data_IF_705473016826
#
_entry.id   IF_705473016826
#
_cell.length_a   1.000
_cell.length_b   1.000
_cell.length_c   1.000
_cell.angle_alpha   90.00
_cell.angle_beta   90.00
_cell.angle_gamma   90.00
#
_symmetry.space_group_name_H-M   'P 1'
#
loop_
_entity.id
_entity.type
_entity.pdbx_description
1 polymer ?
#
# COMPACT_ATOMS: atom_id res chain seq x y z
N UNK A 1 -99.13 8.15 -66.56
CA UNK A 1 -98.15 7.23 -67.71
C UNK A 1 -98.58 5.84 -66.94
N UNK A 2 -98.63 5.14 -67.75
CA UNK A 2 -98.83 3.65 -67.74
C UNK A 2 -97.95 2.92 -68.98
N UNK A 3 -97.36 1.47 -68.92
CA UNK A 3 -97.30 0.31 -67.82
C UNK A 3 -95.81 0.43 -66.91
N UNK A 4 -95.45 -0.78 -66.93
CA UNK A 4 -95.55 -2.32 -66.60
C UNK A 4 -95.14 -2.38 -65.28
N UNK A 5 -95.55 -3.95 -64.84
CA UNK A 5 -95.98 -5.29 -64.96
C UNK A 5 -95.12 -5.91 -65.38
N UNK A 6 -95.25 -7.40 -64.44
CA UNK A 6 -94.41 -9.12 -64.46
C UNK A 6 -93.77 -9.39 -65.41
N UNK A 7 -93.50 -10.59 -65.02
CA UNK A 7 -93.13 -11.16 -64.05
C UNK A 7 -92.17 -12.51 -63.58
N UNK A 8 -92.61 -12.95 -62.43
CA UNK A 8 -93.15 -14.22 -62.34
C UNK A 8 -91.77 -16.10 -62.48
N UNK A 9 -91.81 -16.41 -61.84
CA UNK A 9 -90.92 -17.82 -61.49
C UNK A 9 -89.84 -17.68 -61.36
N UNK A 10 -88.68 -18.31 -60.22
CA UNK A 10 -88.91 -19.11 -59.34
C UNK A 10 -88.16 -20.61 -59.78
N UNK A 11 -86.93 -20.36 -58.99
CA UNK A 11 -85.93 -21.66 -58.98
C UNK A 11 -85.20 -21.95 -58.36
N UNK A 12 -84.67 -22.80 -57.08
CA UNK A 12 -83.46 -22.67 -56.57
C UNK A 12 -82.34 -21.79 -56.19
N UNK A 13 -82.16 -21.72 -54.83
CA UNK A 13 -80.87 -21.87 -53.65
C UNK A 13 -79.92 -20.94 -54.46
N UNK A 14 -79.17 -20.42 -53.14
CA UNK A 14 -78.00 -20.03 -52.45
C UNK A 14 -78.05 -18.67 -52.17
N UNK A 15 -77.23 -18.23 -51.29
CA UNK A 15 -76.36 -17.14 -50.81
C UNK A 15 -77.63 -16.63 -49.39
N UNK A 16 -76.92 -16.90 -47.96
CA UNK A 16 -77.94 -15.50 -47.25
C UNK A 16 -77.82 -16.11 -45.63
N UNK A 17 -76.24 -16.33 -45.25
CA UNK A 17 -76.27 -16.72 -43.71
C UNK A 17 -75.90 -15.52 -43.13
N UNK A 18 -76.76 -15.23 -42.15
CA UNK A 18 -77.07 -13.61 -41.54
C UNK A 18 -77.03 -14.06 -40.49
N UNK A 19 -76.90 -14.95 -39.56
CA UNK A 19 -76.71 -14.76 -38.24
C UNK A 19 -75.45 -15.60 -37.16
N UNK A 20 -74.93 -15.10 -36.63
CA UNK A 20 -73.80 -14.89 -35.86
C UNK A 20 -72.33 -14.98 -36.57
N UNK A 21 -71.78 -14.32 -36.03
CA UNK A 21 -70.18 -13.98 -35.74
C UNK A 21 -69.44 -12.99 -35.68
N UNK A 22 -69.69 -12.10 -34.43
CA UNK A 22 -68.70 -10.80 -34.01
C UNK A 22 -68.62 -11.42 -32.36
N UNK A 23 -67.89 -12.89 -32.07
CA UNK A 23 -67.67 -12.79 -30.79
C UNK A 23 -65.87 -13.12 -31.59
N UNK A 24 -65.28 -12.12 -31.50
CA UNK A 24 -64.16 -11.74 -32.02
C UNK A 24 -62.98 -12.32 -30.39
N UNK A 25 -62.13 -13.15 -30.37
CA UNK A 25 -61.41 -13.57 -29.12
C UNK A 25 -60.42 -12.68 -29.31
N UNK A 26 -60.18 -12.32 -28.24
CA UNK A 26 -58.86 -10.87 -27.92
C UNK A 26 -57.74 -11.90 -28.19
N UNK A 27 -56.97 -11.83 -28.94
CA UNK A 27 -56.15 -12.49 -29.22
C UNK A 27 -54.67 -11.32 -28.35
N UNK A 28 -54.87 -11.93 -27.31
CA UNK A 28 -53.74 -11.37 -25.99
C UNK A 28 -52.49 -11.68 -26.75
N UNK A 29 -51.94 -10.85 -27.28
CA UNK A 29 -50.65 -10.77 -28.34
C UNK A 29 -49.57 -10.91 -27.57
N UNK A 30 -48.93 -12.59 -27.21
CA UNK A 30 -48.11 -13.33 -26.04
C UNK A 30 -46.74 -12.41 -26.66
N UNK A 31 -46.12 -11.22 -25.70
CA UNK A 31 -45.11 -10.83 -25.54
C UNK A 31 -43.95 -11.85 -25.14
N UNK A 32 -42.72 -11.79 -25.72
CA UNK A 32 -41.88 -13.10 -25.14
C UNK A 32 -41.12 -11.97 -24.20
N UNK A 33 -40.52 -13.25 -23.03
CA UNK A 33 -40.13 -12.42 -21.71
C UNK A 33 -38.85 -11.92 -22.08
N UNK A 34 -38.48 -10.64 -21.54
CA UNK A 34 -36.90 -10.20 -22.09
C UNK A 34 -36.23 -9.69 -21.17
N UNK A 35 -36.43 -10.03 -19.98
CA UNK A 35 -35.51 -9.56 -19.09
C UNK A 35 -36.40 -10.65 -17.43
N UNK A 36 -35.49 -11.02 -16.49
CA UNK A 36 -35.85 -11.68 -15.32
C UNK A 36 -35.03 -10.38 -13.86
N UNK A 37 -35.63 -9.75 -13.38
CA UNK A 37 -35.79 -9.65 -12.10
C UNK A 37 -36.10 -10.80 -11.12
N UNK A 38 -35.43 -10.09 -9.35
CA UNK A 38 -35.04 -11.38 -8.62
C UNK A 38 -34.58 -10.63 -7.12
N UNK A 39 -35.64 -10.45 -6.29
CA UNK A 39 -35.23 -9.62 -4.65
C UNK A 39 -35.61 -11.27 -4.02
N UNK A 40 -34.51 -11.51 -3.00
CA UNK A 40 -34.31 -12.49 -1.91
C UNK A 40 -34.59 -12.27 -0.58
N UNK A 41 -35.29 -12.45 0.31
CA UNK A 41 -35.45 -12.04 1.53
C UNK A 41 -35.66 -13.05 2.85
N UNK A 42 -35.08 -13.54 3.80
CA UNK A 42 -35.03 -14.76 4.82
C UNK A 42 -36.23 -14.24 5.72
N UNK A 43 -36.74 -15.27 6.45
CA UNK A 43 -38.13 -15.33 7.09
C UNK A 43 -37.43 -15.09 8.87
N UNK A 44 -35.89 -15.35 8.85
CA UNK A 44 -35.51 -15.50 10.46
C UNK A 44 -34.01 -14.22 9.79
N UNK A 45 -33.78 -13.17 10.86
CA UNK A 45 -32.52 -12.49 10.23
C UNK A 45 -32.37 -11.67 8.83
N UNK A 46 -31.22 -10.97 8.62
CA UNK A 46 -30.75 -10.39 7.61
C UNK A 46 -29.88 -11.13 7.09
N UNK A 47 -29.47 -11.41 5.52
CA UNK A 47 -28.71 -11.70 5.14
C UNK A 47 -27.64 -11.04 4.46
N UNK A 48 -26.00 -11.25 5.43
CA UNK A 48 -25.63 -10.25 4.29
C UNK A 48 -25.38 -9.79 2.67
N UNK A 49 -25.52 -9.02 2.92
CA UNK A 49 -25.44 -8.34 1.06
C UNK A 49 -24.89 -8.86 0.19
N UNK A 50 -23.90 -9.54 0.39
CA UNK A 50 -22.49 -10.46 -0.24
C UNK A 50 -23.29 -11.53 -0.81
N UNK A 51 -24.04 -12.49 0.25
CA UNK A 51 -24.42 -13.64 0.00
C UNK A 51 -25.91 -13.31 -0.70
N UNK A 52 -26.56 -12.26 0.01
CA UNK A 52 -27.88 -12.03 -0.78
C UNK A 52 -27.79 -11.96 -2.26
N UNK A 53 -27.37 -10.73 -2.75
CA UNK A 53 -26.65 -10.49 -3.77
C UNK A 53 -26.62 -11.58 -4.94
N UNK A 54 -25.31 -12.67 -4.38
CA UNK A 54 -25.47 -13.92 -5.07
C UNK A 54 -26.41 -14.89 -4.88
N UNK A 55 -26.96 -15.23 -4.28
CA UNK A 55 -28.45 -15.63 -4.44
C UNK A 55 -29.29 -15.63 -5.20
N UNK A 56 -29.74 -14.05 -5.79
CA UNK A 56 -30.37 -13.62 -6.63
C UNK A 56 -29.78 -13.57 -7.50
N UNK A 57 -28.60 -13.43 -8.07
CA UNK A 57 -27.85 -13.77 -9.46
C UNK A 57 -27.68 -15.17 -9.66
N UNK A 58 -28.07 -16.12 -8.86
CA UNK A 58 -28.29 -17.78 -9.23
C UNK A 58 -29.49 -18.03 -9.88
N UNK A 59 -30.24 -17.32 -9.27
CA UNK A 59 -31.83 -17.41 -9.33
C UNK A 59 -32.16 -16.48 -10.49
N UNK A 60 -31.44 -15.63 -10.40
CA UNK A 60 -31.63 -14.55 -12.16
C UNK A 60 -30.79 -15.27 -13.25
N UNK A 61 -29.93 -16.38 -12.95
CA UNK A 61 -29.44 -16.62 -13.81
C UNK A 61 -30.18 -18.07 -14.44
N UNK A 62 -30.61 -18.57 -13.67
CA UNK A 62 -31.54 -19.83 -13.65
C UNK A 62 -33.01 -19.09 -14.58
N UNK A 63 -33.53 -18.06 -13.90
CA UNK A 63 -34.73 -17.44 -14.63
C UNK A 63 -34.43 -17.13 -15.66
N UNK A 64 -33.66 -16.38 -16.18
CA UNK A 64 -33.03 -16.11 -17.60
C UNK A 64 -32.99 -17.24 -18.46
N UNK A 65 -32.02 -18.07 -18.06
CA UNK A 65 -32.47 -19.23 -18.64
C UNK A 65 -33.74 -20.05 -19.26
N UNK A 66 -34.39 -19.70 -18.20
CA UNK A 66 -36.18 -20.63 -18.33
C UNK A 66 -36.77 -19.92 -18.73
N UNK A 67 -36.73 -18.43 -18.75
CA UNK A 67 -38.15 -17.66 -19.16
C UNK A 67 -37.55 -16.57 -20.22
N UNK A 68 -36.21 -16.03 -20.33
CA UNK A 68 -36.38 -15.56 -21.75
C UNK A 68 -36.43 -15.73 -23.11
N UNK A 69 -37.21 -15.15 -24.03
CA UNK A 69 -37.35 -15.72 -25.36
C UNK A 69 -38.80 -16.52 -25.36
N UNK A 70 -38.99 -16.82 -24.42
CA UNK A 70 -40.30 -17.48 -24.28
C UNK A 70 -41.92 -16.69 -24.37
N UNK A 71 -42.64 -17.14 -24.67
CA UNK A 71 -44.47 -16.68 -24.52
C UNK A 71 -44.65 -16.32 -23.17
N UNK A 72 -44.83 -15.40 -22.68
CA UNK A 72 -45.19 -14.65 -21.21
C UNK A 72 -47.16 -15.76 -21.05
N UNK A 73 -47.76 -15.85 -21.47
CA UNK A 73 -49.06 -16.41 -21.65
C UNK A 73 -48.48 -18.13 -21.29
N UNK A 74 -47.71 -18.79 -21.72
CA UNK A 74 -47.13 -20.23 -21.49
C UNK A 74 -47.28 -20.32 -19.58
N UNK A 75 -46.66 -19.49 -19.14
CA UNK A 75 -46.31 -19.33 -17.53
C UNK A 75 -47.49 -19.03 -16.84
N UNK A 76 -47.74 -17.63 -17.30
CA UNK A 76 -49.43 -17.31 -16.79
C UNK A 76 -50.74 -18.57 -16.86
N UNK A 77 -50.67 -19.67 -17.59
CA UNK A 77 -51.94 -20.49 -18.11
C UNK A 77 -51.33 -21.32 -16.72
N UNK A 78 -49.58 -21.90 -16.68
CA UNK A 78 -49.38 -22.97 -15.88
C UNK A 78 -48.85 -22.32 -14.06
N UNK A 79 -48.81 -20.99 -13.75
CA UNK A 79 -47.95 -20.08 -13.00
C UNK A 79 -47.90 -21.49 -11.74
N UNK A 80 -48.70 -21.75 -11.41
CA UNK A 80 -48.56 -22.64 -9.84
C UNK A 80 -47.71 -23.98 -10.38
N UNK A 81 -47.64 -24.53 -11.52
CA UNK A 81 -46.89 -25.79 -11.80
C UNK A 81 -45.36 -25.16 -12.12
N UNK A 82 -45.36 -24.17 -12.97
CA UNK A 82 -44.09 -23.70 -12.92
C UNK A 82 -43.21 -23.29 -11.72
N UNK A 83 -44.13 -22.13 -10.86
CA UNK A 83 -43.50 -21.89 -8.97
C UNK A 83 -42.88 -22.89 -8.88
N UNK A 84 -43.84 -24.00 -8.73
CA UNK A 84 -43.49 -24.94 -7.91
C UNK A 84 -42.38 -26.05 -8.50
N UNK A 85 -41.76 -25.65 -9.81
CA UNK A 85 -40.84 -26.19 -10.84
C UNK A 85 -39.74 -25.47 -10.21
N UNK A 86 -39.58 -23.85 -10.41
CA UNK A 86 -39.09 -23.31 -9.97
C UNK A 86 -38.49 -23.41 -8.71
N UNK A 87 -39.71 -23.40 -7.71
CA UNK A 87 -38.83 -23.51 -5.86
C UNK A 87 -38.29 -24.73 -6.22
N UNK A 88 -38.57 -26.04 -6.68
CA UNK A 88 -37.69 -26.97 -6.70
C UNK A 88 -36.46 -27.17 -6.99
N UNK A 89 -36.18 -25.90 -8.10
CA UNK A 89 -34.64 -26.27 -8.63
C UNK A 89 -34.27 -24.77 -7.70
N UNK A 90 -34.64 -23.73 -7.67
CA UNK A 90 -33.97 -23.18 -6.21
C UNK A 90 -33.66 -23.71 -5.02
N UNK A 91 -34.40 -24.76 -4.29
CA UNK A 91 -34.40 -25.46 -3.41
C UNK A 91 -32.95 -26.46 -3.51
N UNK A 92 -32.47 -26.71 -4.67
CA UNK A 92 -31.38 -27.27 -5.08
C UNK A 92 -29.86 -26.40 -5.28
N UNK A 93 -30.04 -25.79 -5.72
CA UNK A 93 -29.06 -24.37 -5.89
C UNK A 93 -28.18 -23.52 -4.63
N UNK A 94 -29.71 -23.15 -3.93
CA UNK A 94 -29.49 -22.11 -2.30
C UNK A 94 -29.14 -23.35 -1.47
N UNK A 95 -27.99 -24.26 -0.87
CA UNK A 95 -27.95 -24.78 -0.25
C UNK A 95 -27.94 -24.37 1.13
N UNK A 96 -28.23 -25.01 2.26
CA UNK A 96 -28.81 -24.64 3.54
C UNK A 96 -30.02 -23.32 3.70
N UNK A 97 -30.49 -23.44 2.74
CA UNK A 97 -31.76 -22.37 2.78
C UNK A 97 -33.08 -23.43 1.97
N UNK A 98 -33.99 -23.40 3.00
CA UNK A 98 -35.58 -23.77 1.71
C UNK A 98 -36.33 -22.63 1.58
N UNK A 99 -36.98 -22.67 0.44
CA UNK A 99 -37.66 -21.75 0.04
C UNK A 99 -39.48 -21.96 0.70
N UNK A 100 -39.27 -21.02 1.59
CA UNK A 100 -40.42 -21.14 2.33
C UNK A 100 -41.78 -20.49 1.66
N UNK A 101 -41.67 -19.32 0.48
CA UNK A 101 -42.79 -18.81 -0.36
C UNK A 101 -41.54 -18.41 -1.30
N UNK A 102 -42.32 -18.38 -2.95
CA UNK A 102 -42.00 -18.11 -3.98
C UNK A 102 -43.09 -17.59 -4.47
N UNK A 103 -43.01 -16.01 -5.47
CA UNK A 103 -43.96 -15.20 -6.06
C UNK A 103 -43.23 -15.09 -7.47
N UNK A 104 -44.17 -15.25 -9.07
CA UNK A 104 -43.43 -14.78 -9.85
C UNK A 104 -44.62 -13.87 -10.48
N UNK A 105 -44.17 -12.84 -10.49
CA UNK A 105 -44.76 -11.68 -11.49
C UNK A 105 -44.49 -12.01 -13.06
N UNK A 106 -45.21 -12.83 -13.60
CA UNK A 106 -44.92 -13.24 -15.06
C UNK A 106 -45.46 -11.80 -15.95
N UNK A 107 -44.31 -11.56 -16.87
CA UNK A 107 -44.89 -10.64 -18.05
C UNK A 107 -43.59 -10.48 -18.77
N UNK A 108 -43.30 -9.41 -19.67
CA UNK A 108 -42.26 -9.19 -20.49
C UNK A 108 -40.74 -8.34 -19.80
N UNK A 109 -41.36 -8.01 -18.70
CA UNK A 109 -39.99 -8.16 -17.44
C UNK A 109 -40.78 -9.23 -15.93
N UNK A 110 -40.19 -10.20 -15.79
CA UNK A 110 -40.85 -11.17 -15.25
C UNK A 110 -40.17 -10.87 -14.01
N UNK A 111 -40.56 -10.63 -12.55
CA UNK A 111 -39.88 -10.54 -11.34
C UNK A 111 -40.22 -11.36 -10.54
N UNK A 112 -39.08 -12.56 -10.00
CA UNK A 112 -39.01 -13.27 -8.66
C UNK A 112 -38.73 -12.77 -7.61
N UNK A 113 -39.96 -13.15 -6.45
CA UNK A 113 -39.43 -12.70 -5.23
C UNK A 113 -39.89 -14.08 -4.48
N UNK A 114 -38.10 -14.20 -3.76
CA UNK A 114 -38.02 -15.87 -2.81
C UNK A 114 -37.73 -15.23 -1.53
N UNK A 115 -38.49 -16.23 -0.74
CA UNK A 115 -38.69 -16.12 0.79
C UNK A 115 -38.02 -17.02 1.46
N UNK A 116 -36.71 -17.00 2.09
CA UNK A 116 -35.48 -18.62 2.24
C UNK A 116 -35.91 -18.29 4.09
N UNK A 117 -35.75 -19.78 4.08
CA UNK A 117 -35.55 -19.47 6.03
C UNK A 117 -34.38 -20.59 6.00
N UNK A 118 -33.43 -20.54 6.79
CA UNK A 118 -32.37 -21.29 6.97
C UNK A 118 -32.81 -22.78 7.21
N UNK A 119 -31.67 -24.00 6.85
CA UNK A 119 -31.84 -25.00 7.15
C UNK A 119 -30.32 -25.40 8.13
N UNK A 120 -31.19 -26.30 9.67
CA UNK A 120 -30.06 -26.48 10.18
C UNK A 120 -29.41 -25.48 11.08
N UNK A 121 -28.34 -25.85 11.61
CA UNK A 121 -27.89 -24.94 12.84
C UNK A 121 -27.47 -23.28 11.69
N UNK A 122 -26.95 -22.10 12.53
CA UNK A 122 -27.14 -20.62 12.16
C UNK A 122 -25.56 -20.48 12.98
N UNK A 123 -24.56 -19.71 11.92
CA UNK A 123 -23.43 -19.42 13.14
C UNK A 123 -24.07 -18.10 13.94
N UNK A 124 -23.60 -18.20 15.34
CA UNK A 124 -23.72 -17.40 15.98
C UNK A 124 -22.36 -17.30 16.31
N UNK A 125 -21.74 -17.71 16.32
CA UNK A 125 -19.71 -16.97 16.99
C UNK A 125 -18.94 -16.98 16.28
N UNK A 126 -18.15 -16.31 15.86
CA UNK A 126 -17.27 -16.11 15.02
C UNK A 126 -15.74 -15.80 15.34
N UNK A 127 -14.72 -16.65 15.47
CA UNK A 127 -13.41 -16.07 16.06
C UNK A 127 -12.67 -16.64 14.68
N UNK A 128 -11.67 -14.97 14.57
CA UNK A 128 -10.30 -15.14 13.42
C UNK A 128 -9.67 -14.89 13.88
N UNK A 129 -8.49 -15.62 13.28
CA UNK A 129 -6.52 -15.80 13.48
C UNK A 129 -5.89 -15.06 12.67
N UNK A 130 -5.63 -14.29 12.27
CA UNK A 130 -4.62 -13.70 10.95
C UNK A 130 -3.27 -14.32 11.62
N UNK A 131 -2.61 -15.15 10.30
CA UNK A 131 -1.79 -15.43 10.49
C UNK A 131 -0.66 -14.95 9.24
N UNK A 132 0.06 -13.82 10.27
CA UNK A 132 1.00 -13.35 9.38
C UNK A 132 2.54 -13.86 8.73
N UNK A 133 2.27 -15.37 8.76
CA UNK A 133 3.17 -16.14 7.73
C UNK A 133 4.83 -15.58 8.38
N UNK A 134 5.90 -15.66 7.95
CA UNK A 134 7.63 -14.94 7.75
C UNK A 134 7.62 -13.42 8.21
N UNK A 135 6.70 -13.07 8.72
CA UNK A 135 6.88 -11.39 8.58
C UNK A 135 7.54 -11.54 10.22
N UNK A 136 8.35 -10.54 10.55
CA UNK A 136 9.60 -10.21 11.60
C UNK A 136 8.22 -9.71 12.42
N UNK A 137 8.92 -9.59 14.07
CA UNK A 137 7.08 -9.62 14.93
C UNK A 137 6.82 -7.94 14.86
N UNK A 138 8.01 -7.09 14.10
CA UNK A 138 8.17 -5.81 13.73
C UNK A 138 7.18 -5.38 12.76
N UNK A 139 7.64 -5.97 11.10
CA UNK A 139 6.27 -6.39 10.67
C UNK A 139 5.20 -6.44 10.96
N UNK A 140 4.90 -7.62 11.69
CA UNK A 140 3.46 -8.09 11.86
C UNK A 140 3.21 -6.21 12.55
N UNK A 141 3.58 -6.05 13.36
CA UNK A 141 2.72 -5.06 14.25
C UNK A 141 2.03 -3.98 13.47
N UNK A 142 2.66 -3.43 12.58
CA UNK A 142 2.06 -2.28 11.21
C UNK A 142 1.21 -3.48 10.78
N UNK A 143 0.96 -4.51 10.25
CA UNK A 143 -0.14 -5.27 9.72
C UNK A 143 -0.92 -4.83 10.54
N UNK A 144 -0.73 -5.68 11.59
CA UNK A 144 -1.99 -5.81 12.79
C UNK A 144 -2.86 -4.95 13.18
N UNK A 145 -1.66 -3.60 12.97
CA UNK A 145 -2.50 -2.27 12.97
C UNK A 145 -4.21 -1.98 12.32
N UNK A 146 -3.24 -2.37 10.86
CA UNK A 146 -4.45 -2.44 10.00
C UNK A 146 -5.78 -3.38 9.74
N UNK A 147 -5.50 -4.78 10.27
CA UNK A 147 -5.80 -5.59 10.58
C UNK A 147 -6.83 -5.88 11.77
N UNK A 148 -6.82 -4.61 12.30
CA UNK A 148 -7.36 -4.72 13.94
C UNK A 148 -9.26 -4.85 13.64
N UNK A 149 -9.96 -4.14 12.80
CA UNK A 149 -11.14 -4.36 12.55
C UNK A 149 -11.47 -5.61 12.18
N UNK A 150 -10.48 -6.79 11.14
CA UNK A 150 -10.49 -7.54 10.24
C UNK A 150 -11.97 -8.76 11.19
N UNK A 151 -11.63 -8.89 12.90
CA UNK A 151 -12.11 -9.79 13.13
C UNK A 151 -13.95 -9.67 13.41
N UNK A 152 -14.46 -8.08 13.33
CA UNK A 152 -15.48 -7.78 13.50
C UNK A 152 -15.93 -7.93 11.96
N UNK A 153 -15.52 -7.70 11.25
CA UNK A 153 -16.17 -7.25 10.11
C UNK A 153 -15.86 -8.77 9.25
N UNK A 154 -15.34 -9.95 9.88
CA UNK A 154 -15.72 -11.03 9.53
C UNK A 154 -17.03 -11.73 9.93
N UNK A 155 -17.25 -11.20 11.65
CA UNK A 155 -17.89 -11.78 12.70
C UNK A 155 -19.87 -11.05 11.97
N UNK A 156 -19.72 -10.32 11.48
CA UNK A 156 -20.56 -8.84 10.52
C UNK A 156 -21.30 -10.34 9.19
N UNK A 157 -20.30 -10.55 8.49
CA UNK A 157 -19.96 -11.10 7.31
C UNK A 157 -20.64 -12.49 7.12
N UNK A 158 -20.24 -12.97 8.80
CA UNK A 158 -20.82 -15.04 8.84
C UNK A 158 -21.64 -15.27 9.71
N UNK A 159 -22.12 -14.38 10.96
CA UNK A 159 -23.15 -14.70 11.31
C UNK A 159 -24.39 -14.65 11.26
N UNK A 160 -25.40 -15.33 11.33
CA UNK A 160 -26.26 -15.77 10.99
C UNK A 160 -26.64 -16.36 9.46
N UNK A 161 -26.14 -17.10 8.91
CA UNK A 161 -25.54 -17.89 7.92
C UNK A 161 -25.96 -19.35 8.45
N UNK A 162 -26.58 -20.45 7.50
CA UNK A 162 -26.65 -21.67 7.65
C UNK A 162 -25.17 -22.23 7.72
N UNK A 163 -24.76 -23.25 8.65
CA UNK A 163 -23.52 -24.02 9.18
C UNK A 163 -23.90 -24.99 8.05
N UNK A 164 -24.71 -25.83 7.18
CA UNK A 164 -24.86 -26.35 6.06
C UNK A 164 -24.58 -25.74 4.70
N UNK A 165 -24.86 -24.25 4.82
CA UNK A 165 -24.43 -23.82 3.56
C UNK A 165 -23.23 -23.91 3.44
N UNK A 166 -21.99 -24.20 4.11
CA UNK A 166 -20.47 -23.76 4.27
C UNK A 166 -19.94 -24.46 3.19
N UNK A 167 -20.40 -25.31 2.52
CA UNK A 167 -19.74 -25.92 1.62
C UNK A 167 -20.00 -25.32 0.28
N UNK A 168 -21.12 -24.21 -0.22
CA UNK A 168 -21.39 -23.25 -0.57
C UNK A 168 -20.79 -21.85 -0.86
N UNK A 169 -20.81 -21.33 0.98
CA UNK A 169 -20.52 -20.10 1.38
C UNK A 169 -19.41 -20.22 1.79
N UNK A 170 -18.51 -20.77 1.63
CA UNK A 170 -17.22 -21.12 1.85
C UNK A 170 -16.99 -20.20 0.55
N UNK A 171 -17.78 -20.45 -0.37
CA UNK A 171 -16.65 -19.70 -2.07
C UNK A 171 -17.44 -18.37 -1.60
N UNK A 172 -18.37 -18.01 -1.45
CA UNK A 172 -18.79 -16.44 -1.05
C UNK A 172 -18.44 -15.85 -0.23
N UNK A 173 -17.90 -16.86 1.18
CA UNK A 173 -17.36 -15.90 2.50
C UNK A 173 -15.23 -15.69 2.50
N UNK A 174 -14.73 -16.68 1.37
CA UNK A 174 -13.50 -16.31 0.82
C UNK A 174 -13.67 -15.27 0.04
N UNK A 175 -15.07 -15.19 -0.80
CA UNK A 175 -14.90 -14.09 -2.24
C UNK A 175 -14.91 -12.48 -1.40
N UNK A 176 -15.91 -12.33 -0.63
CA UNK A 176 -16.49 -11.33 0.29
C UNK A 176 -15.22 -11.14 1.34
N UNK A 177 -14.57 -12.36 2.03
CA UNK A 177 -13.78 -11.93 3.02
C UNK A 177 -12.46 -11.36 1.83
N UNK A 178 -11.62 -11.91 1.28
CA UNK A 178 -10.92 -11.48 0.00
C UNK A 178 -10.88 -10.26 -0.67
N UNK A 179 -12.06 -9.77 -0.75
CA UNK A 179 -12.66 -8.78 -1.26
C UNK A 179 -12.63 -7.64 0.07
N UNK A 180 -12.64 -7.45 1.48
CA UNK A 180 -12.24 -7.09 2.38
C UNK A 180 -10.87 -6.65 2.88
N UNK A 181 -10.42 -8.48 2.89
CA UNK A 181 -9.24 -7.58 3.03
C UNK A 181 -8.45 -7.10 1.50
N UNK A 182 -9.41 -6.69 0.22
CA UNK A 182 -8.40 -6.20 -0.45
C UNK A 182 -8.39 -4.77 -0.46
N UNK A 183 -9.53 -4.44 0.21
CA UNK A 183 -10.18 -3.02 0.71
C UNK A 183 -8.55 -2.52 2.06
N UNK A 184 -8.79 -3.45 2.72
CA UNK A 184 -8.00 -3.07 4.00
C UNK A 184 -6.38 -3.09 4.00
N UNK A 185 -5.86 -3.98 2.95
CA UNK A 185 -4.34 -4.43 2.85
C UNK A 185 -4.01 -5.36 1.47
N UNK A 186 -4.47 -4.19 0.57
CA UNK A 186 -4.39 -4.13 -1.04
C UNK A 186 -2.66 -4.99 -1.07
N UNK A 187 -1.89 -4.91 -0.33
CA UNK A 187 -0.97 -5.18 -0.74
C UNK A 187 -0.03 -6.51 -0.35
N UNK A 188 -1.45 -7.58 0.08
CA UNK A 188 -1.37 -8.85 0.25
C UNK A 188 -2.67 -9.69 -0.32
N UNK A 189 -2.30 -10.94 -0.60
CA UNK A 189 -3.26 -11.98 -1.08
C UNK A 189 -3.46 -12.78 -0.18
N UNK A 190 -4.89 -12.49 0.77
CA UNK A 190 -5.61 -13.34 1.84
C UNK A 190 -6.10 -14.66 1.27
N UNK A 191 -5.17 -15.36 1.88
CA UNK A 191 -6.04 -16.87 1.68
C UNK A 191 -6.88 -17.43 3.11
N UNK A 192 -7.89 -17.59 3.01
CA UNK A 192 -8.97 -18.12 4.11
C UNK A 192 -8.92 -19.69 4.11
N UNK A 193 -9.40 -19.97 5.67
CA UNK A 193 -9.39 -22.18 5.93
C UNK A 193 -10.60 -21.07 7.01
N UNK A 194 -12.05 -21.83 6.59
CA UNK A 194 -12.75 -22.01 7.13
C UNK A 194 -13.24 -23.08 8.07
N UNK A 195 -13.08 -23.77 9.10
CA UNK A 195 -14.30 -24.39 10.17
C UNK A 195 -15.09 -23.87 10.68
N UNK A 196 -16.48 -24.45 10.10
CA UNK A 196 -17.99 -23.92 10.69
C UNK A 196 -18.54 -25.31 11.77
N UNK A 197 -19.31 -23.99 11.90
CA UNK A 197 -19.80 -25.09 13.10
C UNK A 197 -20.61 -23.90 13.76
N UNK A 198 -21.63 -24.04 15.00
CA UNK A 198 -21.70 -22.94 16.12
C UNK A 198 -20.81 -21.94 16.06
N UNK A 199 -19.78 -22.30 16.64
CA UNK A 199 -18.34 -21.26 16.68
C UNK A 199 -17.73 -21.99 14.90
N UNK A 200 -17.62 -20.92 14.20
CA UNK A 200 -16.85 -20.72 13.33
C UNK A 200 -15.73 -20.42 13.54
N UNK A 201 -14.56 -20.95 12.91
CA UNK A 201 -13.35 -20.34 13.18
C UNK A 201 -12.86 -20.50 11.96
N UNK A 202 -12.18 -18.73 11.90
CA UNK A 202 -11.43 -18.47 10.09
C UNK A 202 -10.18 -18.52 10.25
N UNK A 203 -9.48 -18.72 9.65
CA UNK A 203 -8.13 -18.50 9.40
C UNK A 203 -7.83 -18.23 8.66
N UNK A 204 -7.27 -16.67 7.98
CA UNK A 204 -6.63 -15.47 7.57
C UNK A 204 -4.80 -15.95 7.21
N UNK A 205 -4.18 -16.48 6.19
CA UNK A 205 -2.70 -15.98 5.79
C UNK A 205 -2.71 -15.36 5.12
N UNK A 206 -1.95 -14.49 5.21
CA UNK A 206 -1.58 -13.09 4.53
C UNK A 206 0.03 -13.62 3.81
N UNK A 207 -0.38 -13.24 2.26
CA UNK A 207 0.68 -13.76 1.06
C UNK A 207 1.67 -12.46 0.26
N UNK A 208 2.79 -11.79 0.89
CA UNK A 208 3.03 -10.76 0.38
C UNK A 208 2.75 -10.35 -1.17
N UNK A 209 2.34 -9.11 -1.50
CA UNK A 209 2.27 -9.16 -3.32
C UNK A 209 3.38 -8.31 -3.77
N UNK A 210 4.05 -9.02 -4.56
CA UNK A 210 4.82 -7.37 -5.76
C UNK A 210 6.43 -7.58 -5.26
N UNK A 211 6.96 -6.30 -5.11
CA UNK A 211 7.97 -6.21 -4.90
C UNK A 211 7.97 -6.54 -3.18
N UNK A 212 8.87 -6.71 -2.37
CA UNK A 212 9.48 -6.92 -1.25
C UNK A 212 10.45 -5.92 -0.53
N UNK A 213 10.78 -5.38 0.50
CA UNK A 213 11.69 -5.15 0.91
C UNK A 213 13.22 -6.54 1.18
N UNK A 214 13.83 -6.10 0.84
CA UNK A 214 15.10 -6.98 1.14
C UNK A 214 16.28 -6.58 2.04
N UNK A 215 16.35 -5.42 2.21
CA UNK A 215 17.45 -4.76 2.57
C UNK A 215 16.99 -3.40 3.43
N UNK A 216 16.84 -2.92 4.71
CA UNK A 216 16.90 -1.61 5.46
C UNK A 216 17.82 -0.95 5.66
N UNK A 217 18.59 0.62 5.17
CA UNK A 217 19.81 1.07 5.76
C UNK A 217 19.50 2.03 6.45
N UNK A 218 19.52 2.85 7.30
CA UNK A 218 20.22 3.84 7.76
C UNK A 218 20.92 4.96 7.04
N UNK A 219 20.47 6.15 6.91
CA UNK A 219 21.49 7.15 5.54
C UNK A 219 21.79 8.38 6.51
N UNK A 220 22.56 8.78 6.89
CA UNK A 220 22.93 10.23 7.75
C UNK A 220 22.68 10.95 6.55
N UNK A 221 22.53 12.27 6.18
CA UNK A 221 22.14 12.70 5.09
C UNK A 221 22.94 14.10 5.78
N UNK A 222 22.34 14.78 6.49
CA UNK A 222 22.94 15.96 7.32
C UNK A 222 23.45 16.13 8.54
N UNK A 223 24.60 16.17 8.70
CA UNK A 223 25.15 16.00 10.34
C UNK A 223 25.68 17.03 11.02
N UNK A 224 25.29 17.76 11.78
CA UNK A 224 26.19 18.85 12.59
C UNK A 224 27.18 18.61 13.95
N UNK A 225 27.14 17.12 13.99
CA UNK A 225 27.53 16.35 15.59
C UNK A 225 28.26 15.21 14.61
N UNK A 226 29.21 14.65 15.64
CA UNK A 226 30.40 13.26 15.27
C UNK A 226 29.46 12.28 15.16
N UNK A 227 29.86 11.78 14.20
CA UNK A 227 28.38 10.14 13.58
C UNK A 227 28.73 9.24 15.09
N UNK A 228 30.15 8.88 15.51
CA UNK A 228 30.01 8.25 16.48
C UNK A 228 29.46 8.33 17.68
N UNK A 229 29.01 9.49 17.91
CA UNK A 229 28.01 10.03 19.33
C UNK A 229 26.66 9.44 18.82
N UNK A 230 25.95 9.57 17.68
CA UNK A 230 25.46 8.65 17.46
C UNK A 230 25.10 7.47 16.95
N UNK A 231 26.24 6.35 16.85
CA UNK A 231 26.25 5.18 17.05
C UNK A 231 25.73 4.24 17.42
N UNK A 232 25.36 4.23 18.50
CA UNK A 232 24.04 3.36 19.78
C UNK A 232 22.72 3.59 18.98
N UNK A 233 22.45 4.92 18.50
CA UNK A 233 21.12 5.48 18.40
C UNK A 233 20.91 4.91 17.07
N UNK A 234 21.99 5.26 16.04
CA UNK A 234 21.91 4.26 14.75
C UNK A 234 21.74 2.84 14.80
N UNK A 235 22.49 2.42 15.49
CA UNK A 235 22.62 0.56 15.52
C UNK A 235 21.21 0.20 16.00
N UNK A 236 20.64 0.80 17.26
CA UNK A 236 19.14 0.32 17.43
C UNK A 236 17.71 0.95 16.12
N UNK A 237 17.87 1.85 15.49
CA UNK A 237 17.47 2.19 14.58
C UNK A 237 17.24 1.24 13.54
N UNK A 238 18.50 1.10 12.88
CA UNK A 238 19.13 -0.07 12.18
C UNK A 238 18.27 -1.34 12.29
N UNK A 239 18.45 -2.14 13.37
CA UNK A 239 18.20 -3.06 13.81
C UNK A 239 16.44 -3.22 13.75
N UNK A 240 15.89 -2.30 13.94
CA UNK A 240 14.33 -1.93 13.94
C UNK A 240 14.13 -1.46 12.22
N UNK A 241 15.14 -1.00 11.56
CA UNK A 241 14.72 -0.99 10.26
C UNK A 241 14.70 -2.32 9.22
N UNK A 242 15.54 -3.59 10.08
CA UNK A 242 15.86 -4.44 9.90
C UNK A 242 14.03 -5.51 9.80
N UNK A 243 13.52 -5.01 10.43
CA UNK A 243 12.40 -5.70 11.08
C UNK A 243 11.55 -5.52 9.58
N UNK A 244 11.53 -4.32 8.92
CA UNK A 244 10.42 -4.00 8.04
C UNK A 244 10.79 -4.91 6.55
N UNK A 245 11.93 -6.25 7.06
CA UNK A 245 12.55 -7.05 5.51
C UNK A 245 11.19 -7.81 5.75
N UNK A 246 10.50 -8.51 4.24
CA UNK A 246 9.48 -9.16 3.92
C UNK A 246 8.32 -8.38 3.95
N UNK A 247 8.38 -7.04 4.31
CA UNK A 247 6.97 -6.43 3.71
C UNK A 247 6.68 -6.27 2.62
N UNK A 248 5.91 -5.89 1.69
CA UNK A 248 5.62 -5.30 0.69
C UNK A 248 5.91 -3.65 0.38
N UNK A 249 6.96 -3.56 -0.30
CA UNK A 249 7.18 -2.29 -0.47
C UNK A 249 5.98 -1.21 -0.65
N UNK A 250 4.93 -1.48 -1.56
CA UNK A 250 3.81 -0.37 -1.69
C UNK A 250 3.29 -0.27 0.03
N UNK A 251 3.26 -1.23 0.62
CA UNK A 251 2.66 -1.21 2.02
C UNK A 251 3.64 0.19 3.06
N UNK A 252 5.23 -0.36 2.54
CA UNK A 252 5.91 0.50 3.31
C UNK A 252 6.24 1.99 2.99
N UNK A 253 5.54 1.69 1.54
CA UNK A 253 5.25 3.24 0.75
C UNK A 253 4.19 4.03 1.75
N UNK A 254 2.79 2.98 1.73
CA UNK A 254 1.58 4.10 2.34
C UNK A 254 2.14 3.67 3.80
N UNK A 255 2.57 3.64 4.78
CA UNK A 255 3.13 3.97 5.65
C UNK A 255 4.04 4.83 6.46
N UNK A 256 5.01 5.23 5.14
CA UNK A 256 6.25 5.79 5.08
C UNK A 256 6.38 7.03 6.17
N UNK A 257 5.46 7.48 6.58
CA UNK A 257 5.14 8.69 7.53
C UNK A 257 5.32 7.82 9.16
N UNK A 258 4.32 7.02 9.19
CA UNK A 258 3.81 6.35 10.41
C UNK A 258 5.26 5.92 10.77
N UNK A 259 6.16 4.86 9.59
CA UNK A 259 7.54 4.00 9.91
C UNK A 259 8.35 5.25 10.45
N UNK A 260 8.73 6.50 9.53
CA UNK A 260 9.67 7.52 9.79
C UNK A 260 9.08 8.18 11.15
N UNK A 261 8.14 7.96 11.68
CA UNK A 261 8.00 8.63 13.07
C UNK A 261 8.48 7.68 14.14
N UNK A 262 8.29 6.61 13.87
CA UNK A 262 8.96 5.52 15.00
C UNK A 262 10.22 5.28 15.09
N UNK A 263 10.75 5.60 13.76
CA UNK A 263 12.25 5.52 13.69
C UNK A 263 12.54 6.57 14.28
N UNK A 264 12.29 7.89 14.39
CA UNK A 264 12.71 9.07 15.02
C UNK A 264 12.80 9.05 16.27
N UNK A 265 11.50 8.17 17.15
CA UNK A 265 11.04 7.79 18.60
C UNK A 265 12.34 7.37 18.72
N UNK A 266 12.86 6.25 18.28
CA UNK A 266 13.68 5.15 18.34
C UNK A 266 15.45 5.79 18.68
N UNK A 267 15.33 6.81 17.60
CA UNK A 267 16.49 7.72 17.37
C UNK A 267 16.16 9.02 18.96
N UNK A 268 15.14 9.26 19.16
CA UNK A 268 15.06 10.19 20.18
C UNK A 268 15.15 9.92 22.06
N UNK A 269 15.35 8.27 21.82
CA UNK A 269 15.08 7.88 23.17
C UNK A 269 16.92 7.65 23.80
N UNK A 270 17.72 8.24 22.73
CA UNK A 270 19.14 7.88 23.22
C UNK A 270 19.52 9.37 23.92
N UNK A 271 19.97 9.18 25.00
CA UNK A 271 20.53 10.05 25.95
C UNK A 271 21.69 10.93 25.76
N UNK A 272 22.06 11.07 24.73
CA UNK A 272 22.88 12.06 23.99
C UNK A 272 22.23 12.64 23.10
N UNK A 273 21.38 12.31 22.47
CA UNK A 273 20.38 13.45 21.72
C UNK A 273 19.44 13.95 22.43
N UNK A 274 18.90 13.44 23.75
CA UNK A 274 17.72 14.52 24.42
C UNK A 274 18.93 15.50 25.31
N UNK A 275 20.41 15.13 25.44
CA UNK A 275 20.48 16.00 26.96
C UNK A 275 21.01 17.06 25.73
N UNK A 276 21.93 16.95 24.67
CA UNK A 276 21.94 18.26 23.76
C UNK A 276 20.94 18.45 22.84
N UNK A 277 19.41 18.18 22.98
CA UNK A 277 18.31 19.00 21.79
C UNK A 277 18.99 18.88 20.76
N UNK A 278 19.49 17.83 19.92
CA UNK A 278 19.42 17.61 19.10
C UNK A 278 18.23 17.68 18.01
N UNK A 279 18.08 18.24 17.13
CA UNK A 279 16.79 18.17 16.08
C UNK A 279 17.18 16.62 15.20
N UNK A 280 16.13 15.86 15.06
CA UNK A 280 16.29 14.65 14.46
C UNK A 280 14.87 15.18 13.43
N UNK A 281 15.62 15.11 12.03
CA UNK A 281 14.23 14.74 11.21
C UNK A 281 14.75 13.30 10.20
N UNK A 282 13.62 12.63 9.84
CA UNK A 282 13.71 11.29 9.28
C UNK A 282 12.83 11.23 8.03
N UNK A 283 13.40 10.79 7.35
CA UNK A 283 12.82 10.63 5.82
C UNK A 283 12.56 8.88 5.27
N UNK A 284 11.77 8.09 5.14
CA UNK A 284 11.71 6.94 4.76
C UNK A 284 11.61 6.40 3.18
N UNK A 285 12.45 6.59 2.30
CA UNK A 285 12.46 6.03 1.08
C UNK A 285 12.47 4.45 0.84
N UNK A 286 11.29 4.41 0.60
CA UNK A 286 10.32 2.66 0.71
C UNK A 286 11.27 2.27 -0.67
N UNK A 287 11.82 1.42 -1.07
CA UNK A 287 12.06 0.52 -2.12
C UNK A 287 12.62 -1.26 -1.49
N UNK A 288 12.70 -1.61 -2.68
CA UNK A 288 13.83 -3.27 -2.44
C UNK A 288 14.34 -3.49 -1.34
N UNK A 289 14.85 -2.10 -1.74
CA UNK A 289 16.63 -1.27 -0.79
C UNK A 289 16.38 -0.26 -0.23
N UNK A 290 15.61 -0.46 1.29
CA UNK A 290 14.88 0.48 1.81
C UNK A 290 15.98 1.44 2.40
N UNK A 291 15.57 2.84 2.54
CA UNK A 291 16.77 3.88 3.10
C UNK A 291 15.77 5.09 4.35
N UNK A 292 16.35 4.55 5.46
CA UNK A 292 15.80 5.86 5.99
C UNK A 292 16.99 7.19 5.98
N UNK A 293 16.53 8.34 5.80
CA UNK A 293 17.33 9.32 5.87
C UNK A 293 17.18 10.05 7.10
N UNK A 294 18.61 10.24 7.44
CA UNK A 294 18.45 11.10 9.09
C UNK A 294 19.03 12.16 8.87
N UNK A 295 18.42 13.11 9.18
CA UNK A 295 19.24 14.93 9.27
C UNK A 295 19.44 14.88 11.17
N UNK A 296 20.58 14.79 11.38
CA UNK A 296 20.87 15.14 13.06
C UNK A 296 21.35 16.93 13.08
N UNK A 297 20.72 17.43 13.87
CA UNK A 297 20.98 18.94 13.37
C UNK A 297 21.45 19.86 14.81
N UNK A 298 21.28 20.50 14.64
CA UNK A 298 21.99 21.46 16.01
C UNK A 298 22.00 22.82 15.31
N UNK A 299 21.59 23.81 16.14
CA UNK A 299 21.12 25.20 16.03
C UNK A 299 22.29 26.24 16.01
N UNK A 300 23.20 25.91 17.57
CA UNK A 300 23.83 26.45 18.17
C UNK A 300 25.60 26.18 17.14
N UNK A 301 25.88 24.95 17.63
CA UNK A 301 27.11 24.41 17.05
C UNK A 301 27.46 23.76 16.08
N UNK A 302 28.86 23.31 15.60
CA UNK A 302 29.14 22.54 14.31
C UNK A 302 30.14 21.56 14.89
N UNK A 303 30.13 20.48 14.66
CA UNK A 303 31.53 19.55 15.24
C UNK A 303 31.30 18.69 14.40
N UNK A 304 32.65 18.54 13.64
CA UNK A 304 32.99 17.65 12.43
C UNK A 304 34.53 16.74 13.12
N UNK A 305 34.46 15.33 12.78
CA UNK A 305 35.88 14.75 13.18
C UNK A 305 35.73 13.72 12.03
N UNK A 306 37.23 14.06 11.13
CA UNK A 306 37.56 12.99 10.09
C UNK A 306 38.73 12.58 10.57
N UNK A 307 39.35 11.16 9.93
CA UNK A 307 40.43 10.86 10.06
C UNK A 307 40.15 10.47 8.62
N UNK A 308 41.40 10.50 8.02
CA UNK A 308 41.68 10.04 6.53
C UNK A 308 43.49 9.25 6.77
N UNK A 309 43.24 8.39 5.72
CA UNK A 309 44.10 7.79 5.01
C UNK A 309 44.34 8.30 3.72
N UNK A 310 45.94 8.64 3.30
CA UNK A 310 46.35 8.69 1.48
C UNK A 310 46.59 7.81 0.85
N UNK A 311 46.63 6.93 0.18
CA UNK A 311 47.20 5.80 -0.46
C UNK A 311 47.53 6.02 -2.11
N UNK A 312 48.87 6.18 -2.42
CA UNK A 312 49.36 6.33 -3.82
C UNK A 312 50.09 8.20 -3.83
N UNK A 313 50.00 8.43 -2.45
CA UNK A 313 50.47 9.80 -2.15
C UNK A 313 51.92 10.09 -2.10
N UNK A 314 52.94 10.72 -2.53
CA UNK A 314 54.00 10.92 -2.06
C UNK A 314 54.64 11.51 -1.28
N UNK A 315 54.78 11.51 0.19
CA UNK A 315 55.18 12.03 1.00
C UNK A 315 54.69 11.94 2.53
N UNK A 316 54.87 12.67 3.22
CA UNK A 316 54.71 11.89 5.00
C UNK A 316 53.86 11.87 5.66
N UNK A 317 52.79 13.29 4.99
CA UNK A 317 51.73 13.37 5.18
C UNK A 317 50.19 12.83 5.09
N UNK A 318 50.57 11.35 4.63
CA UNK A 318 49.65 10.43 4.33
C UNK A 318 48.45 10.02 4.90
N UNK A 319 48.36 10.50 6.16
CA UNK A 319 47.28 10.32 7.34
C UNK A 319 47.08 11.03 8.55
N UNK A 320 45.97 11.82 8.63
CA UNK A 320 45.66 13.13 9.73
C UNK A 320 44.40 12.83 9.73
N UNK A 321 44.24 13.18 11.31
CA UNK A 321 42.83 13.14 12.01
C UNK A 321 42.60 15.22 12.50
N UNK A 322 41.44 15.47 12.20
CA UNK A 322 41.15 16.72 11.82
C UNK A 322 39.71 16.74 12.87
N UNK A 323 39.89 17.72 13.62
CA UNK A 323 38.54 18.04 14.61
C UNK A 323 37.98 19.61 14.20
N UNK A 324 36.97 20.04 13.29
CA UNK A 324 36.12 21.34 13.64
C UNK A 324 35.09 21.38 14.73
N UNK A 325 35.43 22.41 15.38
CA UNK A 325 34.34 23.25 16.14
C UNK A 325 33.86 24.34 15.65
N UNK A 326 32.37 24.70 15.36
CA UNK A 326 32.04 25.76 14.43
C UNK A 326 30.51 26.41 15.36
N UNK A 327 30.53 27.81 15.00
CA UNK A 327 29.32 28.75 15.82
C UNK A 327 28.36 29.18 14.50
N UNK A 328 26.89 28.80 14.38
CA UNK A 328 26.42 29.21 13.46
C UNK A 328 26.02 30.71 13.41
N UNK A 329 26.60 31.68 12.57
CA UNK A 329 26.23 33.04 12.87
C UNK A 329 24.93 33.44 11.86
N UNK A 330 23.68 32.81 12.35
CA UNK A 330 22.75 32.77 11.39
C UNK A 330 22.65 31.61 10.27
N UNK A 331 21.74 31.43 9.41
CA UNK A 331 21.31 29.78 8.73
C UNK A 331 22.20 29.33 7.94
N UNK A 332 23.30 30.54 7.55
CA UNK A 332 24.29 29.92 6.05
C UNK A 332 25.54 30.45 6.72
N UNK A 333 26.04 30.97 7.64
CA UNK A 333 27.52 31.31 8.27
C UNK A 333 27.68 30.64 9.12
N UNK A 334 29.16 30.13 9.39
CA UNK A 334 29.45 29.35 9.96
C UNK A 334 31.01 30.01 10.41
N UNK A 335 31.58 30.56 11.58
CA UNK A 335 33.21 30.65 12.15
C UNK A 335 33.13 29.72 12.84
N UNK A 336 34.21 29.20 12.42
CA UNK A 336 35.33 28.08 13.14
C UNK A 336 36.24 27.96 13.14
N UNK A 337 37.02 27.16 14.27
CA UNK A 337 38.62 26.88 14.88
C UNK A 337 38.30 25.03 13.45
N UNK A 338 39.31 25.10 13.61
CA UNK A 338 39.88 23.59 13.16
C UNK A 338 41.08 23.15 13.47
N UNK A 339 41.45 21.88 13.98
CA UNK A 339 42.88 21.54 14.38
C UNK A 339 43.27 19.94 13.50
N UNK A 340 44.01 20.17 12.77
CA UNK A 340 44.50 19.01 12.08
C UNK A 340 45.84 18.51 12.10
N UNK A 341 45.93 17.32 13.02
CA UNK A 341 47.40 16.06 13.49
C UNK A 341 47.55 15.57 12.33
N UNK A 342 48.98 15.27 12.17
CA UNK A 342 49.68 14.49 11.09
C UNK A 342 50.63 13.96 11.90
N UNK A 343 50.50 12.47 12.24
CA UNK A 343 50.97 12.14 13.33
C UNK A 343 52.56 11.15 12.49
N UNK A 344 52.54 11.15 11.36
CA UNK A 344 53.69 10.69 10.81
C UNK A 344 54.70 11.43 10.60
N UNK A 345 54.80 12.51 10.69
CA UNK A 345 55.94 14.23 10.30
C UNK A 345 55.85 14.29 12.36
N UNK A 346 55.03 14.02 12.89
CA UNK A 346 54.22 14.46 14.13
C UNK A 346 54.04 16.03 14.21
N UNK A 347 53.20 16.29 13.11
CA UNK A 347 53.06 18.37 12.82
C UNK A 347 51.58 18.24 13.34
N UNK A 348 51.31 19.54 13.36
CA UNK A 348 49.74 20.06 13.56
C UNK A 348 49.27 21.25 12.74
N UNK A 349 48.26 21.67 12.26
CA UNK A 349 48.29 22.93 11.79
C UNK A 349 46.87 23.35 12.52
N UNK A 350 46.80 24.25 12.81
CA UNK A 350 45.41 25.27 13.57
C UNK A 350 45.02 25.95 12.73
N UNK A 351 44.09 25.96 12.08
CA UNK A 351 42.83 27.05 11.52
C UNK A 351 41.83 27.49 12.09
N UNK A 352 41.69 29.00 11.95
CA UNK A 352 40.63 29.87 12.29
C UNK A 352 39.68 30.32 10.96
N UNK A 353 38.53 30.17 10.58
CA UNK A 353 37.99 30.33 9.66
C UNK A 353 36.51 30.53 9.20
N UNK A 354 35.70 30.64 8.39
CA UNK A 354 34.42 31.08 8.47
C UNK A 354 33.90 31.03 6.56
N UNK A 355 32.80 29.61 6.97
CA UNK A 355 32.42 29.18 5.68
C UNK A 355 30.79 29.72 5.56
N UNK A 356 30.53 30.05 4.34
CA UNK A 356 28.70 30.23 4.18
C UNK A 356 28.50 28.94 2.98
N UNK A 357 27.09 28.93 3.20
CA UNK A 357 26.31 27.77 2.59
C UNK A 357 24.75 28.32 1.37
N UNK A 358 25.03 28.60 0.41
CA UNK A 358 24.04 28.84 -0.50
C UNK A 358 23.37 27.33 -0.39
N UNK A 359 22.69 27.16 0.61
CA UNK A 359 21.07 25.94 0.34
C UNK A 359 22.40 24.55 0.35
N UNK A 360 21.78 24.10 -0.16
CA UNK A 360 22.00 22.68 -0.12
C UNK A 360 23.09 22.37 -1.83
N UNK A 361 23.26 23.53 -2.69
CA UNK A 361 23.96 23.49 -3.72
C UNK A 361 26.09 23.72 -3.98
N UNK A 362 26.01 24.58 -2.71
CA UNK A 362 27.52 25.08 -2.81
C UNK A 362 27.69 25.81 -1.13
N UNK A 363 28.80 25.06 -0.86
CA UNK A 363 29.69 25.74 0.32
C UNK A 363 30.91 26.42 0.14
N UNK A 364 31.34 27.85 0.29
CA UNK A 364 32.32 28.10 -0.02
C UNK A 364 33.17 28.47 1.68
N UNK A 365 34.01 28.78 1.78
CA UNK A 365 34.96 29.11 3.35
C UNK A 365 36.33 29.66 3.29
N UNK A 366 36.75 30.21 3.84
CA UNK A 366 38.13 30.80 4.07
C UNK A 366 38.71 30.50 5.31
N UNK A 367 40.00 30.57 5.62
CA UNK A 367 40.45 30.05 7.09
C UNK A 367 42.04 30.17 6.79
N UNK A 368 42.44 30.69 7.95
CA UNK A 368 44.09 31.14 8.16
C UNK A 368 44.81 29.88 8.67
N UNK A 369 45.75 29.71 8.61
CA UNK A 369 46.59 28.98 9.60
C UNK A 369 47.61 29.50 10.06
N UNK A 370 47.01 29.70 11.21
CA UNK A 370 48.50 29.74 12.31
C UNK A 370 49.40 29.47 12.91
N UNK A 371 49.92 28.06 12.09
CA UNK A 371 51.00 27.64 11.90
C UNK A 371 51.86 27.94 11.20
N UNK A 372 51.47 27.74 9.57
CA UNK A 372 52.21 28.17 8.49
C UNK A 372 52.33 29.46 8.49
N UNK A 373 51.38 30.35 8.76
CA UNK A 373 50.82 31.68 8.63
C UNK A 373 50.23 31.83 6.99
N UNK A 374 49.71 30.90 6.67
CA UNK A 374 48.97 31.16 5.17
C UNK A 374 47.60 30.95 5.11
N UNK A 375 47.12 31.71 3.91
CA UNK A 375 45.72 31.85 3.64
C UNK A 375 45.59 30.43 3.29
N UNK A 376 44.00 29.90 3.05
CA UNK A 376 43.58 29.24 2.27
C UNK A 376 41.79 29.27 2.26
N UNK A 377 41.48 29.20 0.49
CA UNK A 377 40.31 29.37 0.20
C UNK A 377 39.82 27.40 -0.26
N UNK A 378 38.52 27.45 0.31
CA UNK A 378 38.01 26.50 -0.10
C UNK A 378 36.34 26.33 -0.53
N UNK A 379 35.84 25.18 -1.57
CA UNK A 379 34.73 25.17 -1.64
C UNK A 379 34.51 23.65 -1.89
N UNK A 380 33.40 23.63 -1.56
CA UNK A 380 32.59 22.30 -1.91
C UNK A 380 31.12 22.25 -2.64
N UNK A 381 31.13 21.21 -3.60
CA UNK A 381 29.69 21.16 -4.39
C UNK A 381 28.97 19.96 -3.99
N UNK A 382 28.26 19.78 -3.54
CA UNK A 382 27.52 18.17 -3.61
C UNK A 382 26.49 17.77 -4.84
N UNK A 383 26.70 16.60 -5.00
CA UNK A 383 26.11 16.06 -6.28
C UNK A 383 25.30 15.27 -5.78
N UNK A 384 23.92 15.56 -5.45
CA UNK A 384 22.80 14.47 -4.65
C UNK A 384 23.63 14.15 -3.57
N UNK A 385 23.26 12.82 -2.68
CA UNK A 385 23.61 12.35 -1.63
C UNK A 385 24.93 12.02 -1.48
N UNK A 386 25.71 10.86 -2.09
CA UNK A 386 26.76 10.53 -1.83
C UNK A 386 27.57 11.24 -2.67
N UNK A 387 27.90 11.98 -3.79
CA UNK A 387 28.94 12.78 -4.13
C UNK A 387 29.18 13.77 -4.30
N UNK A 388 30.36 14.65 -3.97
CA UNK A 388 30.62 15.84 -4.35
C UNK A 388 32.11 16.38 -4.28
N UNK A 389 32.50 17.19 -4.89
CA UNK A 389 33.55 18.36 -5.76
C UNK A 389 34.17 19.41 -4.26
N UNK A 390 35.17 18.71 -3.97
CA UNK A 390 36.20 19.81 -3.36
C UNK A 390 37.27 20.42 -3.99
N UNK A 391 37.21 21.79 -3.79
CA UNK A 391 38.19 22.79 -4.15
C UNK A 391 39.46 22.93 -2.61
N UNK A 392 40.44 23.54 -2.50
CA UNK A 392 41.10 23.71 -1.47
C UNK A 392 42.36 24.48 -2.39
N UNK A 393 42.82 25.74 -1.87
CA UNK A 393 43.93 26.52 -2.38
C UNK A 393 44.93 27.40 -1.21
N UNK A 394 45.71 26.69 -1.57
CA UNK A 394 46.99 27.06 -0.50
C UNK A 394 47.59 28.74 -0.96
N UNK A 395 47.33 29.91 -0.32
CA UNK A 395 48.25 30.95 -0.87
C UNK A 395 49.44 31.13 -0.52
N UNK A 396 50.16 30.44 0.56
CA UNK A 396 51.74 30.04 1.09
C UNK A 396 52.05 29.51 -0.19
N UNK A 397 51.66 28.38 -0.21
CA UNK A 397 52.41 27.71 -1.49
C UNK A 397 52.18 27.24 -2.93
N UNK A 398 50.97 28.52 -2.87
CA UNK A 398 49.91 28.85 -4.47
C UNK A 398 49.71 27.48 -4.93
N UNK A 399 49.68 26.18 -4.33
CA UNK A 399 48.69 24.97 -4.68
C UNK A 399 47.39 24.79 -4.61
N UNK A 400 46.70 24.36 -5.76
CA UNK A 400 45.35 24.08 -5.78
C UNK A 400 45.00 22.39 -5.51
N UNK A 401 44.40 21.92 -4.76
CA UNK A 401 43.85 20.82 -4.44
C UNK A 401 42.27 20.21 -4.94
N UNK A 402 42.32 19.21 -5.54
CA UNK A 402 40.69 19.28 -5.62
C UNK A 402 40.57 17.72 -5.54
N UNK A 403 39.54 17.73 -4.63
CA UNK A 403 38.63 16.92 -4.24
C UNK A 403 37.24 15.77 -4.83
N UNK A 404 37.47 14.60 -5.40
CA UNK A 404 36.10 14.04 -5.67
C UNK A 404 35.82 12.89 -5.34
N UNK A 405 35.15 13.22 -3.79
CA UNK A 405 34.19 12.06 -2.86
C UNK A 405 33.28 11.64 -3.39
N UNK A 406 32.93 10.32 -3.24
CA UNK A 406 32.20 9.32 -2.79
C UNK A 406 31.72 9.07 -1.42
N UNK A 407 30.48 9.07 -1.09
CA UNK A 407 29.84 8.42 0.60
C UNK A 407 29.63 6.82 0.09
N UNK A 408 30.56 5.77 0.58
CA UNK A 408 30.40 4.37 0.83
C UNK A 408 29.36 4.24 2.11
N UNK A 409 29.99 4.33 2.70
CA UNK A 409 28.72 4.26 3.92
C UNK A 409 28.53 5.48 4.83
N UNK A 410 28.08 5.20 5.65
CA UNK A 410 27.59 6.60 7.20
C UNK A 410 29.20 6.87 7.53
N UNK A 411 29.70 6.16 7.53
CA UNK A 411 31.43 6.17 8.89
C UNK A 411 32.72 6.27 7.62
N UNK A 412 32.17 6.33 6.12
CA UNK A 412 33.12 6.13 4.95
C UNK A 412 33.36 6.30 4.13
N UNK A 413 34.15 6.96 3.34
CA UNK A 413 33.96 8.18 1.88
C UNK A 413 35.41 7.94 1.52
N UNK A 414 34.65 7.86 0.15
CA UNK A 414 36.73 7.93 -0.76
C UNK A 414 36.62 8.95 -1.42
N UNK A 415 37.26 9.42 -1.53
CA UNK A 415 38.17 10.83 -2.59
C UNK A 415 39.25 10.48 -3.17
N UNK A 416 39.19 10.73 -4.30
CA UNK A 416 39.81 11.10 -5.40
C UNK A 416 40.33 12.00 -5.11
N UNK A 417 41.80 12.85 -4.80
CA UNK A 417 42.33 13.29 -4.91
C UNK A 417 43.34 13.51 -6.00
N UNK A 418 43.44 15.51 -6.62
CA UNK A 418 44.42 15.76 -7.43
C UNK A 418 45.51 16.85 -6.85
N UNK A 419 46.41 17.14 -6.64
CA UNK A 419 47.08 18.59 -6.72
C UNK A 419 48.53 18.27 -8.30
N UNK A 420 48.50 19.67 -8.10
CA UNK A 420 49.42 20.53 -8.78
C UNK A 420 50.84 19.69 -9.27
N UNK A 421 51.51 20.12 -7.56
CA UNK A 421 52.57 19.44 -6.83
C UNK A 421 52.85 17.81 -6.44
N UNK A 422 52.09 17.58 -5.70
CA UNK A 422 52.22 16.12 -5.56
C UNK A 422 51.22 14.92 -6.02
N UNK A 423 50.85 15.45 -7.23
CA UNK A 423 49.91 14.46 -8.07
C UNK A 423 48.79 13.90 -7.90
N UNK A 424 48.80 12.46 -7.88
CA UNK A 424 47.56 12.39 -7.62
C UNK A 424 47.31 10.57 -6.86
N UNK A 425 46.06 10.69 -5.75
CA UNK A 425 46.05 9.86 -4.94
C UNK A 425 44.20 9.11 -4.28
N UNK A 426 44.32 8.34 -3.86
CA UNK A 426 43.14 7.83 -3.02
C UNK A 426 43.19 8.45 -1.71
N UNK A 427 42.10 9.18 -1.18
CA UNK A 427 42.07 9.18 0.69
C UNK A 427 40.30 8.26 0.61
N UNK A 428 40.92 8.07 2.10
CA UNK A 428 39.33 6.74 2.48
C UNK A 428 39.48 7.87 3.63
N UNK A 429 38.33 8.55 3.78
CA UNK A 429 37.92 9.34 5.35
C UNK A 429 36.76 8.62 5.64
N UNK A 430 37.45 8.49 7.16
CA UNK A 430 36.45 7.88 8.43
C UNK A 430 35.69 9.41 8.50
N UNK A 431 34.54 9.27 8.70
CA UNK A 431 33.88 10.35 9.27
C UNK A 431 33.30 9.77 10.18
N UNK A 432 33.56 10.44 11.28
CA UNK A 432 34.01 10.22 12.72
C UNK A 432 32.86 11.05 13.78
#
# INVERSE_FOLDING_TARGET
MIPSLRGQAVVQAGVGLLACFVFLPHNVNAAPIKSVGVSAATTQGEVPDSVRKRIESSISAIGNRVFVGKEENIFRLNAVQYNKVLADIVNRVVIGYMVSDLQVAYGTHTSISVELQPVGEIIRTVSTEIDYGNLTEEAAKYVQKDTTSVPVLMTELLTGLPVDSVGWAESVSQSAGRDLMKQILPEFDAKFEVHSGKETKVRIFLIPKGEIVRSSVLSFHKTTIPRILLFRAASRTEEAMKGLEGLPVSFVARHSQDISNHMKEILLEDSFIKKYEIDVETNLSAGTDSVLKVDALTDHWIIKTEAWLDTGRDGDKNYAFRGMLGHYMGKHDVLFGEVQLYPGPMEWNVYGGWQHRFGDVFEIGYKYDFMESTNHVFARVPFGEKVALRYNYDFGKKESEYGLSYKIHNYMTLEYVYNEEEGKWLRLIANL
#
